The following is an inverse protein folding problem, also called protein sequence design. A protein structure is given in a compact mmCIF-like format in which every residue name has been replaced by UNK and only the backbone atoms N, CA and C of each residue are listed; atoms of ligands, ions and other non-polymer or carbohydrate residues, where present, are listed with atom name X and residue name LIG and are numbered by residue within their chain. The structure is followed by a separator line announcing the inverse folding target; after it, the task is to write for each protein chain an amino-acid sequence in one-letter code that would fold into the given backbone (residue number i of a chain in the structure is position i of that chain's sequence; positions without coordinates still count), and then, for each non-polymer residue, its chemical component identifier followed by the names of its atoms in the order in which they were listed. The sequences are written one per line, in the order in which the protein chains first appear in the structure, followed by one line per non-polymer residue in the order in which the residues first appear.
data_IF_425435177006
#
_entry.id   IF_425435177006
#
_cell.length_a   1.000
_cell.length_b   1.000
_cell.length_c   1.000
_cell.angle_alpha   90.00
_cell.angle_beta   90.00
_cell.angle_gamma   90.00
#
_symmetry.space_group_name_H-M   'P 1'
#
loop_
_entity.id
_entity.type
_entity.pdbx_description
1 polymer ?
#
# COMPACT_ATOMS: atom_id res chain seq x y z
N UNK A 1 -55.00 -62.70 19.92
CA UNK A 1 -54.43 -61.85 21.13
C UNK A 1 -53.41 -61.43 20.46
N UNK A 2 -52.79 -61.26 19.43
CA UNK A 2 -51.09 -61.38 19.05
C UNK A 2 -50.99 -59.64 18.41
N UNK A 3 -51.87 -59.23 17.67
CA UNK A 3 -51.58 -57.96 17.38
C UNK A 3 -51.26 -56.42 18.31
N UNK A 4 -51.79 -56.73 19.19
CA UNK A 4 -51.45 -55.52 20.70
C UNK A 4 -50.29 -55.84 21.11
N UNK A 5 -49.22 -56.83 20.94
CA UNK A 5 -48.08 -57.51 21.64
C UNK A 5 -47.16 -56.83 21.22
N UNK A 6 -47.01 -56.98 19.33
CA UNK A 6 -46.09 -56.18 18.87
C UNK A 6 -46.09 -55.03 18.66
N UNK A 7 -47.20 -54.02 18.63
CA UNK A 7 -47.19 -52.95 19.17
C UNK A 7 -46.45 -52.31 20.19
N UNK A 8 -46.59 -52.94 21.26
CA UNK A 8 -46.51 -52.80 22.37
C UNK A 8 -44.94 -52.43 22.41
N UNK A 9 -44.51 -54.20 22.33
CA UNK A 9 -42.83 -54.13 21.93
C UNK A 9 -42.33 -53.50 20.90
N UNK A 10 -42.88 -53.28 19.67
CA UNK A 10 -42.22 -51.85 18.66
C UNK A 10 -41.96 -50.85 19.54
N UNK A 11 -43.27 -50.44 20.27
CA UNK A 11 -43.10 -48.65 21.05
C UNK A 11 -42.06 -48.83 22.20
N UNK A 12 -41.72 -49.60 22.87
CA UNK A 12 -40.73 -50.12 23.66
C UNK A 12 -39.56 -49.79 23.29
N UNK A 13 -38.77 -51.06 22.12
CA UNK A 13 -37.49 -50.70 21.59
C UNK A 13 -37.59 -49.09 20.95
N UNK A 14 -38.95 -48.67 20.25
CA UNK A 14 -38.51 -47.45 19.57
C UNK A 14 -38.56 -46.26 20.96
N UNK A 15 -38.66 -46.46 22.13
CA UNK A 15 -38.30 -45.56 22.94
C UNK A 15 -37.14 -45.53 23.80
N UNK A 16 -36.31 -46.53 23.81
CA UNK A 16 -35.18 -46.90 24.31
C UNK A 16 -34.05 -46.70 23.00
N UNK A 17 -34.63 -46.87 22.27
CA UNK A 17 -33.49 -46.20 20.91
C UNK A 17 -33.54 -44.68 21.22
N UNK A 18 -34.52 -44.09 20.83
CA UNK A 18 -34.66 -42.86 21.11
C UNK A 18 -34.41 -42.07 22.08
N UNK A 19 -34.21 -42.87 23.35
CA UNK A 19 -33.50 -42.36 24.76
C UNK A 19 -31.90 -41.91 24.70
N UNK A 20 -31.78 -43.43 24.03
CA UNK A 20 -30.00 -43.26 23.58
C UNK A 20 -29.92 -42.40 22.82
N UNK A 21 -30.35 -41.94 21.80
CA UNK A 21 -29.85 -40.93 20.84
C UNK A 21 -30.32 -39.75 21.30
N UNK A 22 -31.09 -39.20 22.43
CA UNK A 22 -31.26 -37.78 22.90
C UNK A 22 -30.25 -37.46 24.19
N UNK A 23 -29.73 -38.80 24.45
CA UNK A 23 -28.40 -38.43 25.82
C UNK A 23 -27.21 -38.67 25.21
N UNK A 24 -27.17 -38.98 24.06
CA UNK A 24 -25.92 -38.83 22.81
C UNK A 24 -26.20 -37.40 22.33
N UNK A 25 -27.06 -36.86 21.44
CA UNK A 25 -27.27 -35.62 20.81
C UNK A 25 -27.10 -34.74 21.33
N UNK A 26 -28.07 -34.53 22.59
CA UNK A 26 -28.44 -33.33 23.14
C UNK A 26 -27.12 -32.55 23.73
N UNK A 27 -26.23 -33.94 24.37
CA UNK A 27 -25.15 -33.11 24.90
C UNK A 27 -23.98 -32.59 24.12
N UNK A 28 -23.85 -32.90 22.59
CA UNK A 28 -23.47 -32.60 21.43
C UNK A 28 -23.33 -31.53 20.87
N UNK A 29 -25.41 -31.15 20.55
CA UNK A 29 -25.96 -29.95 20.41
C UNK A 29 -25.23 -28.58 21.61
N UNK A 30 -25.81 -29.17 22.72
CA UNK A 30 -25.38 -27.99 23.94
C UNK A 30 -23.64 -27.87 23.49
N UNK A 31 -22.67 -28.59 23.82
CA UNK A 31 -21.55 -27.91 23.09
C UNK A 31 -20.90 -27.65 22.23
N UNK A 32 -21.82 -27.57 20.85
CA UNK A 32 -21.28 -26.98 19.35
C UNK A 32 -22.06 -25.31 19.82
N UNK A 33 -22.90 -25.33 20.39
CA UNK A 33 -24.08 -23.92 20.70
C UNK A 33 -23.05 -23.50 22.14
N UNK A 34 -22.68 -23.87 23.18
CA UNK A 34 -22.22 -22.82 24.14
C UNK A 34 -20.36 -22.60 22.99
N UNK A 35 -19.59 -23.58 22.25
CA UNK A 35 -18.16 -23.24 21.37
C UNK A 35 -19.15 -21.97 21.07
N UNK A 36 -19.88 -21.65 20.14
CA UNK A 36 -20.26 -20.91 18.85
C UNK A 36 -20.46 -19.88 19.79
N UNK A 37 -21.12 -19.38 20.41
CA UNK A 37 -21.01 -18.30 21.33
C UNK A 37 -19.29 -18.16 22.02
N UNK A 38 -18.64 -18.55 23.00
CA UNK A 38 -17.62 -18.40 23.11
C UNK A 38 -16.02 -18.24 22.23
N UNK A 39 -16.39 -18.63 21.09
CA UNK A 39 -14.79 -18.72 20.29
C UNK A 39 -14.52 -17.43 19.58
N UNK A 40 -15.59 -17.77 18.87
CA UNK A 40 -15.40 -15.96 17.56
C UNK A 40 -16.02 -14.60 18.42
N UNK A 41 -15.58 -14.53 19.67
CA UNK A 41 -15.10 -13.18 20.74
C UNK A 41 -13.99 -13.01 20.48
N UNK A 42 -13.29 -14.39 21.11
CA UNK A 42 -11.56 -14.70 21.35
C UNK A 42 -10.70 -14.94 20.59
N UNK A 43 -11.25 -14.96 19.41
CA UNK A 43 -10.09 -15.15 18.40
C UNK A 43 -10.72 -13.88 17.47
N UNK A 44 -11.22 -13.27 17.47
CA UNK A 44 -11.98 -12.11 16.87
C UNK A 44 -10.72 -10.81 17.53
N UNK A 45 -11.65 -10.78 19.00
CA UNK A 45 -10.03 -9.85 19.71
C UNK A 45 -9.08 -10.42 19.44
N UNK A 46 -8.28 -11.20 19.76
CA UNK A 46 -6.39 -11.85 19.23
C UNK A 46 -6.53 -11.23 18.22
N UNK A 47 -7.17 -11.76 16.73
CA UNK A 47 -6.35 -11.04 15.75
C UNK A 47 -6.88 -10.31 15.10
N UNK A 48 -7.66 -9.48 15.44
CA UNK A 48 -7.98 -8.29 15.57
C UNK A 48 -7.20 -7.13 16.68
N UNK A 49 -6.72 -7.63 17.38
CA UNK A 49 -5.25 -6.96 18.67
C UNK A 49 -4.07 -6.81 17.84
N UNK A 50 -3.85 -8.30 16.83
CA UNK A 50 -2.55 -8.26 16.66
C UNK A 50 -2.56 -7.67 15.22
N UNK A 51 -3.54 -7.63 14.03
CA UNK A 51 -3.71 -6.69 13.14
C UNK A 51 -2.94 -5.03 13.47
N UNK A 52 -4.50 -4.98 14.17
CA UNK A 52 -3.91 -3.13 14.67
C UNK A 52 -2.74 -2.88 15.16
N UNK A 53 -2.12 -3.97 16.16
CA UNK A 53 -0.33 -3.25 16.05
C UNK A 53 0.47 -3.28 14.75
N UNK A 54 0.66 -4.48 14.34
CA UNK A 54 0.69 -4.85 12.69
C UNK A 54 0.45 -3.57 11.95
N UNK A 55 -1.08 -3.21 12.21
CA UNK A 55 -0.82 -1.89 11.66
C UNK A 55 -0.60 -0.86 12.05
N UNK A 56 -0.41 -0.50 13.11
CA UNK A 56 0.10 0.55 13.99
C UNK A 56 1.78 0.87 14.11
N UNK A 57 2.15 -0.64 13.46
CA UNK A 57 3.80 -0.53 13.15
C UNK A 57 4.20 -0.59 11.91
N UNK A 58 3.52 -0.53 11.13
CA UNK A 58 3.56 -0.20 9.42
C UNK A 58 3.19 1.10 9.81
N UNK A 59 2.36 1.96 10.04
CA UNK A 59 2.32 3.22 9.95
C UNK A 59 3.32 4.07 10.71
N UNK A 60 3.65 3.30 11.84
CA UNK A 60 4.89 4.14 12.63
C UNK A 60 6.54 4.20 11.95
N UNK A 61 6.27 2.78 11.10
CA UNK A 61 7.69 2.77 9.90
C UNK A 61 7.47 3.76 8.48
N UNK A 62 6.27 3.26 8.32
CA UNK A 62 5.73 4.84 6.79
C UNK A 62 6.42 6.01 7.27
N UNK A 63 5.80 6.62 8.40
CA UNK A 63 6.02 7.58 8.97
C UNK A 63 7.67 8.04 9.00
N UNK A 64 8.40 6.73 10.25
CA UNK A 64 10.12 7.42 9.98
C UNK A 64 10.42 7.44 9.05
N UNK A 65 10.33 6.76 7.63
CA UNK A 65 10.68 6.74 6.52
C UNK A 65 10.82 8.04 5.74
N UNK A 66 9.41 8.56 5.53
CA UNK A 66 8.63 9.60 5.05
C UNK A 66 9.44 10.69 5.63
N UNK A 67 9.65 11.12 7.38
CA UNK A 67 10.39 11.77 7.98
C UNK A 67 11.64 12.16 7.24
N UNK A 68 12.21 10.71 7.28
CA UNK A 68 13.88 11.14 6.66
C UNK A 68 13.88 11.50 5.60
N UNK A 69 12.64 11.19 4.10
CA UNK A 69 12.61 11.42 3.37
C UNK A 69 12.70 12.93 2.65
N UNK A 70 11.54 13.37 3.67
CA UNK A 70 10.87 15.03 4.00
C UNK A 70 11.97 15.67 4.55
N UNK A 71 13.03 15.58 5.09
CA UNK A 71 14.26 15.90 5.96
C UNK A 71 15.42 15.79 4.36
N UNK A 72 15.57 14.87 4.04
CA UNK A 72 16.85 14.92 2.61
C UNK A 72 16.71 16.00 1.46
N UNK A 73 14.76 15.74 1.19
CA UNK A 73 14.52 16.70 0.37
C UNK A 73 14.61 17.94 0.41
N UNK A 74 14.10 18.65 1.62
CA UNK A 74 14.23 19.70 2.19
C UNK A 74 15.26 20.22 1.93
N UNK A 75 16.83 19.39 2.99
CA UNK A 75 18.19 20.20 2.74
C UNK A 75 18.61 19.98 1.12
N UNK A 76 18.36 19.10 0.24
CA UNK A 76 17.71 19.39 -1.46
C UNK A 76 17.88 20.37 -1.85
N UNK A 77 16.45 20.69 -1.43
CA UNK A 77 15.39 21.91 -1.91
C UNK A 77 16.39 23.25 -1.52
N UNK A 78 16.66 23.02 -0.45
CA UNK A 78 17.33 24.37 0.22
C UNK A 78 19.03 24.95 -0.63
N UNK A 79 19.74 23.82 -1.12
CA UNK A 79 20.54 23.88 -1.75
C UNK A 79 20.50 24.92 -2.71
N UNK A 80 21.75 26.10 -2.62
CA UNK A 80 21.97 27.25 -3.52
C UNK A 80 22.16 26.91 -5.01
N UNK A 81 22.27 25.72 -5.75
CA UNK A 81 22.21 25.21 -7.09
C UNK A 81 21.03 25.19 -7.18
N UNK A 82 20.27 24.58 -6.61
CA UNK A 82 18.60 24.60 -7.01
C UNK A 82 17.53 25.89 -6.88
N UNK A 83 17.99 26.76 -5.15
CA UNK A 83 17.56 27.65 -5.56
C UNK A 83 18.15 28.82 -6.33
N UNK A 84 18.94 28.77 -6.74
CA UNK A 84 19.36 29.89 -7.85
C UNK A 84 18.52 29.12 -9.26
N UNK A 85 18.50 27.88 -9.81
CA UNK A 85 17.80 27.42 -10.84
C UNK A 85 16.45 27.62 -11.06
N UNK A 86 15.74 27.75 -9.58
CA UNK A 86 14.57 28.26 -9.32
C UNK A 86 13.91 29.98 -9.48
N UNK A 87 14.92 30.65 -8.87
CA UNK A 87 14.95 32.04 -9.01
C UNK A 87 15.26 32.68 -10.07
N UNK A 88 16.33 32.10 -10.89
CA UNK A 88 16.46 32.61 -12.18
C UNK A 88 16.37 31.27 -13.28
N UNK A 89 15.08 30.86 -13.26
CA UNK A 89 14.86 30.15 -14.64
C UNK A 89 15.49 30.62 -15.78
N UNK A 90 16.57 29.76 -16.13
CA UNK A 90 17.29 30.35 -17.72
C UNK A 90 15.95 29.35 -18.40
N UNK A 91 15.54 30.18 -19.29
CA UNK A 91 14.56 30.06 -20.29
C UNK A 91 14.99 28.67 -21.07
N UNK A 92 14.48 27.67 -21.68
CA UNK A 92 15.07 26.23 -22.21
C UNK A 92 16.18 26.67 -22.96
N UNK A 93 14.91 27.81 -23.84
CA UNK A 93 15.37 28.47 -25.20
C UNK A 93 16.90 29.08 -25.24
N UNK A 94 17.18 29.81 -23.87
CA UNK A 94 18.60 30.82 -23.75
C UNK A 94 19.58 30.42 -23.77
N UNK A 95 19.50 28.45 -23.72
CA UNK A 95 20.92 28.00 -23.88
C UNK A 95 20.86 26.73 -24.31
N UNK A 96 19.63 26.63 -25.60
CA UNK A 96 19.85 25.49 -26.53
C UNK A 96 18.92 24.69 -26.53
N UNK A 97 17.94 24.86 -25.68
CA UNK A 97 17.16 23.96 -25.50
C UNK A 97 16.93 23.37 -24.00
N UNK A 98 16.40 21.74 -24.76
CA UNK A 98 16.43 20.91 -23.48
C UNK A 98 17.83 20.57 -23.11
N UNK A 99 18.70 20.88 -23.55
CA UNK A 99 20.76 20.71 -23.48
C UNK A 99 20.87 21.66 -22.33
N UNK A 100 20.25 22.91 -22.06
CA UNK A 100 20.22 24.10 -21.05
C UNK A 100 20.01 23.78 -19.87
N UNK A 101 18.55 22.78 -19.99
CA UNK A 101 17.77 22.16 -18.99
C UNK A 101 18.88 21.23 -17.66
N UNK A 102 18.85 20.44 -18.80
CA UNK A 102 20.33 19.14 -18.18
C UNK A 102 21.73 19.21 -18.04
N UNK A 103 22.36 20.32 -18.31
CA UNK A 103 23.39 20.88 -18.49
C UNK A 103 23.77 21.70 -16.92
N UNK A 104 22.83 22.15 -16.43
CA UNK A 104 23.02 22.96 -15.48
C UNK A 104 23.26 22.91 -14.26
N UNK A 105 23.87 23.64 -13.16
CA UNK A 105 24.46 23.04 -11.67
C UNK A 105 23.30 22.46 -11.03
N UNK A 106 22.19 22.77 -11.03
CA UNK A 106 21.39 21.94 -10.27
C UNK A 106 20.87 20.49 -10.86
N UNK A 107 20.94 20.54 -12.20
CA UNK A 107 21.03 19.07 -13.10
C UNK A 107 21.85 18.02 -12.41
N UNK A 108 23.64 18.97 -12.67
CA UNK A 108 24.31 18.02 -11.73
C UNK A 108 24.36 17.75 -10.20
N UNK A 109 23.99 18.21 -9.81
CA UNK A 109 23.80 18.46 -8.47
C UNK A 109 22.69 17.03 -8.07
N UNK A 110 21.57 17.32 -8.70
CA UNK A 110 20.43 16.21 -8.94
C UNK A 110 20.70 14.98 -9.20
N UNK A 111 21.81 14.83 -10.55
CA UNK A 111 22.29 14.01 -10.64
C UNK A 111 23.20 12.69 -9.69
N UNK A 112 23.80 14.08 -8.75
CA UNK A 112 25.18 13.17 -7.97
C UNK A 112 24.41 12.89 -6.75
N UNK A 113 23.23 13.90 -6.60
CA UNK A 113 22.08 13.09 -5.24
C UNK A 113 21.40 11.60 -5.81
N UNK A 114 20.41 11.52 -6.40
CA UNK A 114 20.09 10.28 -7.59
C UNK A 114 21.15 9.53 -7.52
N UNK A 115 22.69 9.52 -8.09
CA UNK A 115 23.60 8.20 -7.83
C UNK A 115 24.17 8.32 -6.73
N UNK A 116 24.13 8.61 -5.25
CA UNK A 116 24.36 8.63 -4.27
C UNK A 116 23.01 7.40 -3.14
N UNK A 117 21.73 7.98 -3.99
CA UNK A 117 20.85 7.19 -3.75
C UNK A 117 20.02 6.02 -4.66
N UNK A 118 20.57 5.22 -5.41
CA UNK A 118 19.97 5.13 -6.75
C UNK A 118 18.83 4.19 -6.70
N UNK A 119 19.10 3.61 -5.38
CA UNK A 119 17.61 3.13 -5.02
C UNK A 119 16.55 3.39 -4.74
N UNK A 120 16.52 4.50 -4.47
CA UNK A 120 15.50 5.31 -3.95
C UNK A 120 15.13 6.36 -4.55
N UNK A 121 15.57 7.02 -5.75
CA UNK A 121 15.20 7.82 -6.58
C UNK A 121 15.21 7.21 -7.97
N UNK A 122 13.81 7.14 -9.13
CA UNK A 122 14.12 6.60 -10.05
C UNK A 122 14.19 8.20 -11.45
N UNK A 123 14.27 9.54 -11.03
CA UNK A 123 14.29 10.76 -11.43
C UNK A 123 13.84 11.97 -10.64
N UNK A 124 14.28 12.72 -10.80
CA UNK A 124 14.22 14.13 -9.83
C UNK A 124 14.17 15.03 -10.62
N UNK A 125 13.01 16.07 -10.79
CA UNK A 125 12.84 17.11 -11.73
C UNK A 125 12.65 18.37 -10.73
N UNK A 126 13.11 19.62 -10.96
CA UNK A 126 12.92 20.63 -10.05
C UNK A 126 11.83 21.83 -11.60
N UNK A 127 10.50 22.33 -11.12
CA UNK A 127 10.01 22.84 -11.60
C UNK A 127 9.65 24.50 -11.18
N UNK A 128 9.76 25.18 -11.96
CA UNK A 128 9.50 26.58 -11.74
C UNK A 128 7.74 26.70 -11.12
N UNK A 129 7.32 27.81 -10.40
CA UNK A 129 5.49 27.81 -10.27
C UNK A 129 4.75 27.68 -11.26
N UNK A 130 5.43 27.80 -12.16
CA UNK A 130 4.25 27.76 -13.63
C UNK A 130 4.24 26.26 -14.30
N UNK A 131 5.39 25.53 -13.69
CA UNK A 131 5.29 24.03 -13.97
C UNK A 131 6.13 23.81 -15.38
N UNK A 132 7.24 24.71 -15.28
CA UNK A 132 8.26 24.47 -16.62
C UNK A 132 9.38 23.65 -15.81
N UNK A 133 10.14 22.90 -16.49
CA UNK A 133 11.21 21.90 -15.93
C UNK A 133 12.18 23.03 -15.78
N UNK A 134 13.01 23.38 -14.76
CA UNK A 134 14.23 23.94 -14.61
C UNK A 134 15.67 23.22 -14.12
N UNK A 135 15.17 22.00 -13.80
CA UNK A 135 16.56 20.68 -13.62
C UNK A 135 15.78 19.87 -13.55
N UNK A 136 16.84 18.76 -14.25
CA UNK A 136 16.50 17.01 -14.24
C UNK A 136 17.83 16.21 -13.59
N UNK A 137 17.61 15.40 -13.14
CA UNK A 137 18.68 14.39 -12.57
C UNK A 137 19.11 13.38 -13.82
N UNK A 138 17.61 13.56 -15.04
CA UNK A 138 17.82 13.11 -16.01
C UNK A 138 18.74 12.59 -17.05
N UNK A 139 19.79 11.92 -17.67
CA UNK A 139 20.60 12.63 -18.68
C UNK A 139 19.55 11.46 -20.26
N UNK A 140 18.86 10.56 -20.26
CA UNK A 140 18.44 10.43 -21.44
C UNK A 140 17.17 11.49 -21.42
N UNK A 141 16.87 11.71 -22.80
CA UNK A 141 15.75 12.94 -23.20
C UNK A 141 14.98 11.93 -22.98
N UNK A 142 14.16 11.73 -21.90
CA UNK A 142 12.55 10.79 -21.81
C UNK A 142 11.62 12.03 -21.68
N UNK A 143 11.63 13.53 -21.57
CA UNK A 143 10.72 14.11 -21.22
C UNK A 143 9.95 14.54 -22.54
N UNK A 144 9.36 13.53 -22.69
CA UNK A 144 7.75 13.56 -22.89
C UNK A 144 6.95 13.99 -21.83
N UNK A 145 6.37 15.68 -21.02
CA UNK A 145 5.54 16.03 -20.07
C UNK A 145 4.93 14.79 -19.62
N UNK A 146 5.22 14.75 -18.77
CA UNK A 146 4.17 13.69 -18.00
C UNK A 146 2.79 13.97 -17.79
N UNK A 147 2.48 15.22 -17.83
CA UNK A 147 1.38 15.67 -17.39
C UNK A 147 0.55 17.17 -18.82
N UNK A 148 1.21 16.51 -19.99
CA UNK A 148 0.69 17.51 -20.72
C UNK A 148 0.43 16.27 -22.25
N UNK A 149 0.22 15.14 -21.91
CA UNK A 149 -0.65 13.90 -22.89
C UNK A 149 -1.26 13.17 -22.37
N UNK A 150 -2.81 12.62 -22.30
CA UNK A 150 -3.09 11.78 -21.88
C UNK A 150 -3.02 10.55 -22.02
N UNK A 151 -2.07 10.03 -22.10
CA UNK A 151 -1.27 8.76 -22.25
C UNK A 151 -2.10 7.97 -21.11
N UNK A 152 -3.06 7.17 -21.32
CA UNK A 152 -3.56 6.06 -21.00
C UNK A 152 -2.76 4.59 -20.73
N UNK A 153 -1.71 5.04 -21.25
CA UNK A 153 -0.52 3.75 -21.19
C UNK A 153 0.20 3.80 -19.65
N UNK A 154 0.67 5.30 -18.99
CA UNK A 154 1.33 5.86 -18.22
C UNK A 154 0.02 5.45 -16.85
N UNK A 155 -0.86 6.02 -17.33
CA UNK A 155 -2.15 5.59 -16.06
C UNK A 155 -2.02 4.03 -15.85
N UNK A 156 -2.19 3.16 -17.21
CA UNK A 156 -2.27 1.97 -17.28
C UNK A 156 -0.91 1.17 -16.23
N UNK A 157 0.04 1.51 -16.73
CA UNK A 157 1.54 1.55 -15.91
C UNK A 157 1.23 1.92 -14.51
N UNK A 158 0.74 3.03 -13.90
CA UNK A 158 0.40 2.88 -12.76
C UNK A 158 -0.33 2.22 -11.93
N UNK A 159 -1.69 1.86 -12.47
CA UNK A 159 -2.27 0.90 -12.29
C UNK A 159 -2.33 -0.22 -12.07
N UNK A 160 -1.17 -0.71 -12.91
CA UNK A 160 -0.78 -2.05 -12.70
C UNK A 160 -0.07 -2.50 -11.71
N UNK A 161 0.57 -1.43 -10.93
CA UNK A 161 1.86 -1.48 -9.80
C UNK A 161 2.98 -1.77 -10.26
N UNK A 162 3.35 -1.14 -11.86
CA UNK A 162 4.26 -1.49 -12.68
C UNK A 162 5.10 -0.05 -12.40
N UNK A 163 4.39 1.04 -12.14
CA UNK A 163 5.30 2.41 -11.96
C UNK A 163 5.38 2.87 -10.46
N UNK A 164 6.25 3.04 -10.09
CA UNK A 164 6.51 3.08 -8.36
C UNK A 164 7.32 4.46 -7.78
N UNK A 165 6.24 5.66 -8.71
CA UNK A 165 6.91 6.63 -8.74
C UNK A 165 5.63 7.99 -8.14
N UNK A 166 6.47 7.95 -6.72
CA UNK A 166 5.64 9.05 -6.13
C UNK A 166 6.06 10.50 -6.59
N UNK A 167 4.54 11.27 -6.97
CA UNK A 167 5.08 12.45 -7.08
C UNK A 167 5.26 13.87 -6.20
N UNK A 168 5.58 14.53 -5.32
CA UNK A 168 5.30 15.66 -4.86
C UNK A 168 5.85 16.97 -5.95
#
# INVERSE_FOLDING_TARGET
MGILENFRKKSIRRNLVSTMVIVGLLPLVLGIFLISIGSTKVIRNSIGANFKEIAKETADKVNIILHREIDELHNLTFSPDIRDAVKSPQTPFDKGGQEGIMGNQASEHLRQFKNHNKEEYIVIYVTDKNGISVATSDTENRNKPIFQDGNEEIVKDMLSGKSNKVYL
#
